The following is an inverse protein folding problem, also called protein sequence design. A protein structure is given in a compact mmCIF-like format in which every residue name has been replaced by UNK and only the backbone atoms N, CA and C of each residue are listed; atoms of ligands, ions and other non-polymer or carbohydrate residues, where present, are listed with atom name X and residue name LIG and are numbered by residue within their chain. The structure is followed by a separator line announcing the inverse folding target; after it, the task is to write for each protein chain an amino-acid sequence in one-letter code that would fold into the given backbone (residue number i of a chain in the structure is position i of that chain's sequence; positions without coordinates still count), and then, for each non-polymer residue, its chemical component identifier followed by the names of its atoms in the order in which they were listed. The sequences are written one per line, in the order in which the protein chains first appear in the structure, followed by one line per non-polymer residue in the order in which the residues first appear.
data_IF_024619610030
#
_entry.id   IF_024619610030
#
_cell.length_a   1.000
_cell.length_b   1.000
_cell.length_c   1.000
_cell.angle_alpha   90.00
_cell.angle_beta   90.00
_cell.angle_gamma   90.00
#
_symmetry.space_group_name_H-M   'P 1'
#
loop_
_entity.id
_entity.type
_entity.pdbx_description
1 polymer ?
#
# COMPACT_ATOMS: atom_id res chain seq x y z
N UNK A 1 8.28 44.26 -16.57
CA UNK A 1 8.73 43.11 -15.53
C UNK A 1 8.71 43.34 -14.28
N UNK A 2 8.02 44.24 -13.32
CA UNK A 2 8.55 44.63 -11.99
C UNK A 2 7.05 44.57 -11.43
N UNK A 3 6.10 44.32 -12.26
CA UNK A 3 4.77 44.42 -11.50
C UNK A 3 4.09 42.84 -11.54
N UNK A 4 4.62 42.29 -12.48
CA UNK A 4 4.11 41.00 -12.20
C UNK A 4 5.30 39.93 -11.32
N UNK A 5 6.26 40.53 -10.68
CA UNK A 5 6.66 39.69 -9.52
C UNK A 5 5.89 39.94 -8.39
N UNK A 6 5.89 41.17 -8.15
CA UNK A 6 4.76 41.75 -6.78
C UNK A 6 3.48 40.91 -6.90
N UNK A 7 2.86 40.91 -7.82
CA UNK A 7 1.29 40.02 -7.98
C UNK A 7 1.62 38.32 -7.58
N UNK A 8 2.54 37.93 -7.92
CA UNK A 8 3.00 36.27 -7.68
C UNK A 8 3.30 36.46 -6.26
N UNK A 9 4.01 37.26 -5.54
CA UNK A 9 4.21 36.75 -4.04
C UNK A 9 3.23 37.49 -3.08
N UNK A 10 2.09 38.42 -3.98
CA UNK A 10 0.70 38.78 -3.13
C UNK A 10 0.10 37.47 -3.27
N UNK A 11 -0.08 37.11 -4.64
CA UNK A 11 -1.14 35.44 -4.84
C UNK A 11 -0.14 34.13 -3.57
N UNK A 12 1.12 34.22 -3.47
CA UNK A 12 2.02 33.37 -2.35
C UNK A 12 1.25 33.57 -0.98
N UNK A 13 1.48 34.92 -0.66
CA UNK A 13 0.85 35.22 0.86
C UNK A 13 -0.18 34.95 1.16
N UNK A 14 -1.40 34.58 0.01
CA UNK A 14 -2.81 34.50 0.61
C UNK A 14 -3.62 33.34 0.37
N UNK A 15 -2.47 32.46 -0.39
CA UNK A 15 -2.56 31.11 -0.25
C UNK A 15 -2.24 30.75 0.71
N UNK A 16 -1.10 30.92 1.53
CA UNK A 16 -0.59 30.55 2.65
C UNK A 16 -1.45 30.91 4.19
N UNK A 17 -2.02 32.21 3.67
CA UNK A 17 -2.95 32.16 4.51
C UNK A 17 -4.05 31.54 5.48
N UNK A 18 -4.69 30.80 4.02
CA UNK A 18 -5.83 30.27 4.33
C UNK A 18 -5.65 28.98 4.93
N UNK A 19 -5.31 28.74 5.96
CA UNK A 19 -4.58 27.99 6.90
C UNK A 19 -6.23 26.91 6.24
N UNK A 20 -5.87 25.34 6.99
CA UNK A 20 -7.00 24.34 6.83
C UNK A 20 -7.44 24.93 7.68
N UNK A 21 -8.99 24.47 7.62
CA UNK A 21 -10.35 24.61 8.47
C UNK A 21 -9.90 23.09 8.51
N UNK A 22 -9.53 23.01 9.66
CA UNK A 22 -9.97 21.49 10.52
C UNK A 22 -11.45 21.24 10.89
N UNK A 23 -12.02 20.18 10.34
CA UNK A 23 -13.44 20.58 10.38
C UNK A 23 -13.63 19.94 11.28
N UNK A 24 -14.09 20.82 12.86
CA UNK A 24 -14.51 20.22 13.37
C UNK A 24 -16.10 19.83 13.76
N UNK A 25 -16.14 18.54 13.46
CA UNK A 25 -17.44 17.68 13.45
C UNK A 25 -17.65 17.36 14.83
N UNK A 26 -19.13 17.30 15.12
CA UNK A 26 -19.96 17.62 16.05
C UNK A 26 -19.54 16.06 16.93
N UNK A 27 -19.11 16.04 18.43
CA UNK A 27 -19.59 14.92 19.44
C UNK A 27 -18.74 13.65 18.77
N UNK A 28 -17.70 13.02 19.74
CA UNK A 28 -17.37 12.01 20.04
C UNK A 28 -18.13 11.72 21.18
N UNK A 29 -19.32 11.05 20.93
CA UNK A 29 -19.70 10.32 21.96
C UNK A 29 -18.91 9.58 22.20
N UNK A 30 -18.24 9.39 23.28
CA UNK A 30 -17.36 8.19 23.49
C UNK A 30 -18.49 6.85 24.32
N UNK A 31 -18.89 6.10 23.61
CA UNK A 31 -19.48 5.19 24.11
C UNK A 31 -18.39 4.35 24.86
N UNK A 32 -18.70 4.50 26.06
CA UNK A 32 -18.08 3.68 26.88
C UNK A 32 -18.44 2.28 26.76
N UNK A 33 -17.64 1.59 25.89
CA UNK A 33 -17.44 0.11 25.57
C UNK A 33 -16.74 -0.87 26.40
N UNK A 34 -16.65 -0.62 27.93
CA UNK A 34 -16.20 -1.42 28.82
C UNK A 34 -16.60 -3.12 28.45
N UNK A 35 -16.52 -3.38 27.06
CA UNK A 35 -16.63 -4.91 27.03
C UNK A 35 -14.65 -5.46 27.32
N UNK A 36 -14.58 -6.02 28.33
CA UNK A 36 -13.51 -6.83 28.73
C UNK A 36 -12.62 -7.53 27.11
N UNK A 37 -12.27 -7.08 26.69
CA UNK A 37 -11.50 -7.84 25.45
C UNK A 37 -11.08 -8.88 25.97
N UNK A 38 -11.90 -10.15 25.87
CA UNK A 38 -11.58 -11.41 26.35
C UNK A 38 -10.37 -12.18 24.87
N UNK A 39 -9.25 -11.24 25.25
CA UNK A 39 -7.77 -11.80 24.56
C UNK A 39 -7.52 -13.45 25.10
N UNK A 40 -7.84 -13.77 26.34
CA UNK A 40 -7.32 -15.07 26.89
C UNK A 40 -8.46 -16.20 26.94
N UNK A 41 -9.76 -16.11 25.76
CA UNK A 41 -10.63 -17.01 25.52
C UNK A 41 -10.53 -17.75 24.06
N UNK A 42 -9.34 -17.10 23.51
CA UNK A 42 -8.90 -17.86 22.13
C UNK A 42 -7.20 -18.29 22.41
N UNK A 43 -7.62 -19.41 23.38
CA UNK A 43 -6.25 -20.03 23.68
C UNK A 43 -5.70 -21.20 22.47
N UNK A 44 -6.50 -21.14 21.40
CA UNK A 44 -6.00 -22.10 20.56
C UNK A 44 -4.86 -21.86 19.46
N UNK A 45 -3.68 -22.31 20.01
CA UNK A 45 -2.49 -22.33 19.90
C UNK A 45 -2.90 -22.94 18.34
N UNK A 46 -2.07 -22.00 17.62
CA UNK A 46 -2.61 -22.68 15.98
C UNK A 46 -1.09 -23.38 15.60
N UNK A 47 -0.84 -24.75 15.59
CA UNK A 47 0.40 -25.30 15.85
C UNK A 47 1.09 -24.83 14.63
N UNK A 48 2.00 -23.86 15.20
CA UNK A 48 2.83 -23.52 14.02
C UNK A 48 3.36 -25.14 13.03
N UNK A 49 2.87 -25.23 12.26
CA UNK A 49 3.28 -26.05 11.00
C UNK A 49 4.45 -25.61 10.08
N UNK A 50 5.48 -25.84 10.76
CA UNK A 50 7.02 -25.75 9.95
C UNK A 50 6.48 -26.32 8.53
N UNK A 51 6.16 -25.74 7.65
CA UNK A 51 5.89 -25.88 6.34
C UNK A 51 7.31 -26.36 5.31
N UNK A 52 8.40 -26.41 6.02
CA UNK A 52 9.34 -26.84 5.44
C UNK A 52 9.29 -28.49 6.10
N UNK A 53 8.92 -28.91 6.91
CA UNK A 53 9.05 -30.12 7.89
C UNK A 53 8.00 -30.55 6.52
N UNK A 54 6.74 -30.24 5.65
CA UNK A 54 5.79 -31.03 5.50
C UNK A 54 6.37 -30.99 3.92
N UNK A 55 6.79 -29.69 3.48
CA UNK A 55 7.17 -29.69 2.33
C UNK A 55 8.29 -30.83 1.44
N UNK A 56 7.37 -31.42 0.10
CA UNK A 56 8.22 -32.94 -0.44
C UNK A 56 9.01 -31.74 -1.34
N UNK A 57 10.47 -31.84 -0.82
CA UNK A 57 11.15 -30.97 -2.19
C UNK A 57 11.24 -31.85 -3.37
N UNK A 58 10.27 -31.09 -4.24
CA UNK A 58 10.71 -31.49 -6.13
C UNK A 58 11.67 -31.82 -6.21
N UNK A 59 12.12 -32.93 -6.29
CA UNK A 59 13.72 -33.36 -6.96
C UNK A 59 14.59 -32.99 -7.90
N UNK A 60 13.97 -32.28 -8.83
CA UNK A 60 14.28 -31.07 -9.88
C UNK A 60 13.99 -29.85 -9.84
N UNK A 61 15.15 -28.77 -9.62
CA UNK A 61 14.60 -27.42 -9.67
C UNK A 61 14.89 -27.01 -11.43
N UNK A 62 12.91 -27.39 -11.50
CA UNK A 62 12.82 -25.85 -12.82
C UNK A 62 12.90 -25.12 -11.95
N UNK A 63 14.02 -24.31 -12.73
CA UNK A 63 14.22 -23.07 -12.23
C UNK A 63 12.94 -22.23 -11.70
N UNK A 64 13.29 -21.25 -10.54
CA UNK A 64 12.91 -20.32 -9.62
C UNK A 64 11.58 -20.24 -10.56
N UNK A 65 10.41 -20.55 -9.47
CA UNK A 65 8.83 -19.87 -10.50
C UNK A 65 8.74 -18.45 -10.83
N UNK A 66 9.50 -17.47 -9.99
CA UNK A 66 9.74 -16.20 -10.73
C UNK A 66 10.30 -15.88 -11.89
N UNK A 67 11.36 -16.80 -12.49
CA UNK A 67 11.93 -16.69 -13.80
C UNK A 67 10.99 -17.18 -14.81
N UNK A 68 9.63 -17.56 -15.11
CA UNK A 68 8.33 -17.51 -15.46
C UNK A 68 7.54 -16.60 -15.80
N UNK A 69 7.84 -15.15 -14.83
CA UNK A 69 7.13 -13.99 -15.49
C UNK A 69 7.03 -13.81 -16.67
N UNK A 70 6.05 -13.15 -17.49
CA UNK A 70 6.53 -12.61 -18.73
C UNK A 70 7.06 -11.03 -18.73
N UNK A 71 7.79 -10.25 -19.38
CA UNK A 71 8.03 -9.60 -19.57
C UNK A 71 7.29 -8.10 -20.53
N UNK A 72 5.89 -8.35 -19.74
CA UNK A 72 5.42 -7.64 -20.06
C UNK A 72 4.96 -5.95 -19.85
N UNK A 73 4.79 -5.41 -20.97
CA UNK A 73 4.74 -3.80 -20.68
C UNK A 73 3.70 -3.35 -19.85
N UNK A 74 4.17 -2.61 -18.98
CA UNK A 74 3.01 -1.92 -17.86
C UNK A 74 3.03 -0.22 -18.16
N UNK A 75 2.04 0.58 -17.14
CA UNK A 75 2.24 2.15 -17.31
C UNK A 75 2.04 2.53 -15.54
N UNK A 76 3.02 3.07 -15.25
CA UNK A 76 2.88 3.15 -14.16
C UNK A 76 1.57 4.44 -13.85
N UNK A 77 1.43 5.11 -12.86
CA UNK A 77 0.91 6.50 -11.99
C UNK A 77 0.93 7.67 -12.77
N UNK A 78 2.08 7.64 -13.03
CA UNK A 78 3.06 8.98 -13.72
C UNK A 78 2.80 8.71 -15.56
N UNK A 79 2.18 7.23 -16.13
CA UNK A 79 2.44 7.39 -17.41
C UNK A 79 3.26 6.61 -18.15
N UNK A 80 4.71 6.55 -17.01
CA UNK A 80 5.93 5.93 -17.62
C UNK A 80 5.45 4.42 -18.00
N UNK A 81 6.20 4.17 -18.94
CA UNK A 81 6.18 2.60 -19.59
C UNK A 81 7.41 1.99 -18.63
N UNK A 82 6.99 0.82 -18.17
CA UNK A 82 8.21 -0.32 -17.77
C UNK A 82 7.87 -1.78 -18.24
N UNK A 83 8.86 -2.69 -18.24
CA UNK A 83 8.86 -3.78 -18.71
C UNK A 83 8.82 -4.67 -16.93
N UNK A 84 7.37 -5.37 -17.08
CA UNK A 84 7.54 -6.34 -15.63
C UNK A 84 8.46 -7.09 -14.86
N UNK A 85 8.97 -7.69 -15.64
CA UNK A 85 9.87 -8.78 -15.06
C UNK A 85 11.75 -8.16 -15.19
N UNK A 86 11.87 -7.32 -16.47
CA UNK A 86 13.40 -7.08 -16.43
C UNK A 86 13.79 -5.88 -15.82
N UNK A 87 12.60 -4.72 -15.56
CA UNK A 87 12.97 -3.78 -14.70
C UNK A 87 12.23 -3.42 -13.70
N UNK A 88 11.49 -4.38 -12.99
CA UNK A 88 10.43 -4.20 -11.66
C UNK A 88 11.03 -5.47 -11.22
N UNK A 89 11.41 -6.33 -11.22
CA UNK A 89 11.52 -7.56 -10.63
C UNK A 89 12.68 -8.42 -10.74
N UNK A 90 13.20 -8.58 -11.67
CA UNK A 90 14.66 -9.57 -11.92
C UNK A 90 15.29 -8.90 -10.77
N UNK A 91 15.70 -9.99 -10.20
CA UNK A 91 17.28 -9.78 -9.14
C UNK A 91 16.75 -9.56 -7.72
N UNK A 92 15.61 -9.31 -7.41
CA UNK A 92 14.82 -7.99 -6.35
C UNK A 92 13.83 -9.07 -5.73
N UNK A 93 13.70 -8.66 -4.38
CA UNK A 93 12.68 -9.44 -3.83
C UNK A 93 11.45 -8.57 -3.99
N UNK A 94 10.30 -8.84 -4.08
CA UNK A 94 9.20 -8.37 -4.29
C UNK A 94 7.86 -8.69 -4.14
N UNK A 95 7.47 -8.21 -3.46
CA UNK A 95 5.44 -8.26 -3.30
C UNK A 95 4.35 -7.82 -3.99
N UNK A 96 3.78 -8.96 -4.24
CA UNK A 96 2.40 -8.25 -5.45
C UNK A 96 1.63 -8.50 -4.89
N UNK A 97 0.75 -7.37 -4.55
CA UNK A 97 -0.91 -7.15 -3.95
C UNK A 97 -1.39 -6.59 -5.11
N UNK A 98 -2.82 -7.44 -5.85
CA UNK A 98 -3.53 -6.98 -6.52
C UNK A 98 -4.95 -6.52 -5.96
N UNK A 99 -5.06 -5.24 -6.29
CA UNK A 99 -6.45 -4.50 -6.19
C UNK A 99 -7.27 -3.68 -7.18
N UNK A 100 -8.52 -3.66 -6.78
CA UNK A 100 -9.15 -2.57 -7.99
C UNK A 100 -9.70 -1.12 -7.86
N UNK A 101 -9.72 -0.51 -8.38
CA UNK A 101 -9.78 1.16 -8.35
C UNK A 101 -11.47 1.32 -8.08
N UNK A 102 -12.09 0.39 -8.39
CA UNK A 102 -13.80 0.39 -8.23
C UNK A 102 -14.29 -0.13 -7.22
N UNK A 103 -13.11 -1.45 -6.26
CA UNK A 103 -13.88 -1.60 -5.11
C UNK A 103 -14.27 -0.79 -3.76
N UNK A 104 -15.07 -0.42 -2.95
CA UNK A 104 -15.04 0.17 -1.88
C UNK A 104 -14.91 -0.23 -0.73
N UNK A 105 -14.62 -1.86 -0.50
CA UNK A 105 -14.65 -2.44 0.28
C UNK A 105 -15.72 -3.69 0.32
N UNK A 106 -15.88 -3.98 1.86
CA UNK A 106 -16.75 -4.85 2.54
C UNK A 106 -17.66 -4.02 3.36
#
# INVERSE_FOLDING_TARGET
MRTGLSLVVLIILCVGTIGCKTIDGPGRTVLNLSEPLDVLASGEEIPFIDKAARAKPHTQPRGLYSDKFPDTALVDQDGNKHKFYSDLIKDRMAVIQFFYTSCNGI
#
